data_IF_953336113552
#
_entry.id   IF_953336113552
#
_cell.length_a   1.000
_cell.length_b   1.000
_cell.length_c   1.000
_cell.angle_alpha   90.00
_cell.angle_beta   90.00
_cell.angle_gamma   90.00
#
_symmetry.space_group_name_H-M   'P 1'
#
loop_
_entity.id
_entity.type
_entity.pdbx_description
1 polymer ?
#
# COMPACT_ATOMS: atom_id res chain seq x y z
N UNK A 1 -70.18 35.80 -43.41
CA UNK A 1 -71.38 36.67 -42.29
C UNK A 1 -70.78 37.67 -41.50
N UNK A 2 -70.35 39.04 -41.79
CA UNK A 2 -71.55 39.62 -41.24
C UNK A 2 -71.60 39.43 -39.58
N UNK A 3 -71.93 40.73 -39.07
CA UNK A 3 -72.37 41.85 -38.84
C UNK A 3 -71.49 42.49 -38.42
N UNK A 4 -71.41 43.86 -38.79
CA UNK A 4 -72.33 44.82 -38.97
C UNK A 4 -72.02 45.57 -37.38
N UNK A 5 -71.65 46.96 -37.98
CA UNK A 5 -71.63 48.51 -36.76
C UNK A 5 -71.85 48.28 -35.65
N UNK A 6 -70.86 49.57 -34.97
CA UNK A 6 -70.90 50.84 -35.09
C UNK A 6 -69.71 51.86 -35.07
N UNK A 7 -70.09 53.35 -35.75
CA UNK A 7 -68.97 54.32 -35.45
C UNK A 7 -69.54 55.40 -35.19
N UNK A 8 -69.67 56.58 -34.78
CA UNK A 8 -68.17 56.80 -34.36
C UNK A 8 -67.74 57.94 -33.44
N UNK A 9 -66.69 58.15 -33.19
CA UNK A 9 -66.83 60.10 -33.55
C UNK A 9 -65.08 60.04 -33.78
N UNK A 10 -64.93 61.27 -34.50
CA UNK A 10 -63.69 61.89 -35.07
C UNK A 10 -63.56 62.88 -33.87
N UNK A 11 -62.09 63.30 -33.60
CA UNK A 11 -61.79 64.54 -33.48
C UNK A 11 -60.32 64.46 -33.67
N UNK A 12 -60.57 66.38 -34.31
CA UNK A 12 -59.42 67.27 -34.74
C UNK A 12 -58.10 66.88 -34.72
N UNK A 13 -57.62 66.68 -35.74
CA UNK A 13 -55.72 67.43 -35.48
C UNK A 13 -56.09 68.65 -35.35
N UNK A 14 -55.06 69.19 -34.29
CA UNK A 14 -54.88 70.86 -34.60
C UNK A 14 -53.23 70.50 -34.61
N UNK A 15 -52.77 71.64 -35.80
CA UNK A 15 -51.08 72.16 -36.17
C UNK A 15 -50.79 72.84 -34.86
N UNK A 16 -49.46 73.15 -34.54
CA UNK A 16 -48.96 73.83 -33.32
C UNK A 16 -48.74 74.76 -33.31
N UNK A 17 -48.82 75.89 -32.86
CA UNK A 17 -48.59 77.63 -33.04
C UNK A 17 -46.84 77.75 -32.44
N UNK A 18 -46.37 78.27 -33.39
CA UNK A 18 -45.02 78.47 -32.84
C UNK A 18 -44.74 79.37 -31.91
N UNK A 19 -44.15 78.91 -30.71
CA UNK A 19 -43.56 79.71 -29.43
C UNK A 19 -42.45 80.85 -29.86
N UNK A 20 -42.54 82.05 -29.10
CA UNK A 20 -41.95 82.95 -28.80
C UNK A 20 -40.53 82.89 -28.01
N UNK A 21 -39.85 83.69 -28.75
CA UNK A 21 -37.90 83.82 -28.25
C UNK A 21 -37.54 83.54 -26.58
N UNK A 22 -38.86 84.20 -26.08
CA UNK A 22 -38.67 84.39 -24.83
C UNK A 22 -39.45 82.98 -23.70
N UNK A 23 -40.07 82.18 -23.99
CA UNK A 23 -40.03 81.03 -22.88
C UNK A 23 -39.38 79.88 -23.26
N UNK A 24 -38.27 80.03 -24.48
CA UNK A 24 -36.80 79.35 -24.62
C UNK A 24 -36.00 79.30 -23.64
N UNK A 25 -35.91 80.71 -23.15
CA UNK A 25 -34.64 81.10 -22.09
C UNK A 25 -35.31 81.02 -21.08
N UNK A 26 -36.72 81.01 -20.27
CA UNK A 26 -36.60 80.60 -19.23
C UNK A 26 -37.02 79.08 -19.07
N UNK A 27 -37.28 78.18 -20.06
CA UNK A 27 -37.24 76.54 -20.43
C UNK A 27 -35.64 76.16 -19.65
N UNK A 28 -34.66 76.37 -20.35
CA UNK A 28 -33.16 76.84 -20.57
C UNK A 28 -32.74 77.47 -19.14
N UNK A 29 -33.11 78.40 -18.29
CA UNK A 29 -33.03 78.44 -16.95
C UNK A 29 -33.35 77.76 -15.67
N UNK A 30 -34.64 76.92 -16.14
CA UNK A 30 -35.46 76.23 -15.64
C UNK A 30 -34.65 74.52 -15.03
N UNK A 31 -34.18 74.13 -16.72
CA UNK A 31 -33.38 73.13 -16.74
C UNK A 31 -31.88 72.81 -15.72
N UNK A 32 -31.22 74.22 -16.29
CA UNK A 32 -30.14 74.56 -15.51
C UNK A 32 -30.23 73.84 -13.79
N UNK A 33 -31.36 74.56 -13.69
CA UNK A 33 -31.30 74.30 -12.21
C UNK A 33 -32.14 73.36 -11.57
N UNK A 34 -32.50 72.98 -12.62
CA UNK A 34 -32.84 71.03 -12.16
C UNK A 34 -31.74 70.42 -12.22
N UNK A 35 -30.63 70.40 -13.04
CA UNK A 35 -29.42 69.78 -12.90
C UNK A 35 -28.30 69.99 -12.28
N UNK A 36 -28.13 71.20 -11.35
CA UNK A 36 -27.64 71.16 -10.14
C UNK A 36 -28.12 70.39 -9.30
N UNK A 37 -29.80 70.60 -8.68
CA UNK A 37 -30.29 70.19 -7.68
C UNK A 37 -29.90 68.58 -7.91
N UNK A 38 -30.06 67.86 -8.75
CA UNK A 38 -30.18 66.46 -9.33
C UNK A 38 -28.14 66.22 -8.96
N UNK A 39 -27.09 66.99 -9.60
CA UNK A 39 -26.16 66.82 -9.24
C UNK A 39 -25.74 66.95 -7.48
N UNK A 40 -26.69 67.59 -6.80
CA UNK A 40 -26.00 67.70 -5.78
C UNK A 40 -26.72 66.46 -4.75
N UNK A 41 -28.09 66.06 -5.18
CA UNK A 41 -28.33 64.18 -4.71
C UNK A 41 -27.72 63.69 -4.47
N UNK A 42 -27.00 63.53 -6.25
CA UNK A 42 -26.19 62.24 -6.48
C UNK A 42 -24.83 62.03 -5.55
N UNK A 43 -24.27 63.46 -5.46
CA UNK A 43 -22.95 63.42 -4.75
C UNK A 43 -23.31 63.43 -3.16
N UNK A 44 -24.74 63.84 -2.44
CA UNK A 44 -25.02 63.03 -1.14
C UNK A 44 -25.64 61.91 -1.19
N UNK A 45 -25.81 61.24 -2.25
CA UNK A 45 -25.94 59.48 -2.31
C UNK A 45 -25.03 58.89 -2.34
N UNK A 46 -23.76 59.49 -3.36
CA UNK A 46 -22.56 58.80 -3.12
C UNK A 46 -21.94 58.93 -1.72
N UNK A 47 -21.92 60.06 -1.46
CA UNK A 47 -21.37 60.52 0.14
C UNK A 47 -22.26 58.99 1.48
N UNK A 48 -23.39 59.35 1.44
CA UNK A 48 -24.19 58.05 2.31
C UNK A 48 -23.84 56.85 2.07
N UNK A 49 -23.76 56.51 0.63
CA UNK A 49 -22.70 55.36 0.19
C UNK A 49 -21.51 54.86 1.02
N UNK A 50 -20.65 55.72 0.81
CA UNK A 50 -19.23 55.55 1.19
C UNK A 50 -19.58 55.55 2.40
N UNK A 51 -20.38 56.43 3.90
CA UNK A 51 -20.32 56.24 4.79
C UNK A 51 -21.02 55.16 5.78
N UNK A 52 -22.06 54.46 4.72
CA UNK A 52 -22.72 53.43 5.04
C UNK A 52 -21.74 52.02 4.97
N UNK A 53 -21.19 52.35 3.64
CA UNK A 53 -20.23 50.71 3.24
C UNK A 53 -18.83 51.28 4.22
N UNK A 54 -18.55 52.11 4.25
CA UNK A 54 -17.36 52.62 5.25
C UNK A 54 -17.28 51.52 6.69
N UNK A 55 -18.78 52.36 7.28
CA UNK A 55 -19.37 52.07 8.54
C UNK A 55 -19.57 50.13 8.62
N UNK A 56 -20.02 49.71 7.51
CA UNK A 56 -20.43 48.22 6.86
C UNK A 56 -19.01 47.47 7.41
N UNK A 57 -18.10 47.94 6.59
CA UNK A 57 -16.52 47.50 6.85
C UNK A 57 -16.06 47.71 8.09
N UNK A 58 -16.05 48.40 8.54
CA UNK A 58 -15.50 49.02 10.00
C UNK A 58 -16.07 48.10 11.29
N UNK A 59 -17.66 47.58 10.89
CA UNK A 59 -18.31 46.77 11.95
C UNK A 59 -17.85 45.27 11.39
N UNK A 60 -17.68 45.18 10.30
CA UNK A 60 -17.39 43.36 9.80
C UNK A 60 -15.86 43.40 10.45
N UNK A 61 -14.87 44.19 10.43
CA UNK A 61 -13.76 44.04 10.67
C UNK A 61 -13.52 44.30 12.47
N UNK A 62 -14.47 44.55 12.74
CA UNK A 62 -14.25 44.39 14.88
C UNK A 62 -15.44 44.28 15.29
N UNK A 63 -16.69 43.45 14.60
CA UNK A 63 -17.45 42.98 15.44
C UNK A 63 -17.57 42.08 16.72
N UNK A 64 -16.66 41.26 16.38
CA UNK A 64 -15.79 39.70 17.45
C UNK A 64 -15.96 40.84 19.60
N UNK A 65 -15.15 41.36 18.68
CA UNK A 65 -14.55 42.12 20.10
C UNK A 65 -15.76 43.31 20.94
N UNK A 66 -16.82 43.57 19.99
CA UNK A 66 -17.62 44.86 20.72
C UNK A 66 -18.59 44.02 21.44
N UNK A 67 -19.23 42.57 21.07
CA UNK A 67 -20.46 42.06 21.40
C UNK A 67 -20.81 40.55 21.55
N UNK A 68 -19.48 39.98 21.97
CA UNK A 68 -19.48 38.58 22.59
C UNK A 68 -20.65 37.46 21.72
N UNK A 69 -20.54 38.37 21.14
CA UNK A 69 -20.92 36.67 19.75
C UNK A 69 -19.87 35.81 19.45
N UNK A 70 -19.96 34.88 19.94
CA UNK A 70 -19.58 33.70 19.00
C UNK A 70 -19.66 34.02 17.81
N UNK A 71 -18.08 33.93 16.85
CA UNK A 71 -18.38 34.20 15.66
C UNK A 71 -18.93 32.94 14.64
N UNK A 72 -20.31 32.75 14.22
CA UNK A 72 -20.72 32.11 13.67
C UNK A 72 -20.23 30.99 12.28
N UNK A 73 -19.22 31.73 12.39
CA UNK A 73 -18.30 30.89 11.21
C UNK A 73 -16.88 30.49 11.56
N UNK A 74 -16.40 30.59 13.34
CA UNK A 74 -15.79 29.88 13.83
C UNK A 74 -15.96 28.27 14.32
N UNK A 75 -15.28 27.49 13.29
CA UNK A 75 -15.58 26.11 13.45
C UNK A 75 -15.16 25.70 14.81
N UNK A 76 -15.95 25.65 16.06
CA UNK A 76 -15.15 24.34 17.25
C UNK A 76 -14.75 23.91 16.75
N UNK A 77 -13.59 23.96 18.38
CA UNK A 77 -12.60 23.21 17.63
C UNK A 77 -12.38 22.98 19.32
N UNK A 78 -11.41 21.82 19.86
CA UNK A 78 -11.56 21.48 21.49
C UNK A 78 -10.15 22.39 21.56
N UNK A 79 -9.56 22.21 23.16
CA UNK A 79 -8.49 22.97 23.40
C UNK A 79 -7.25 22.04 23.12
N UNK A 80 -7.55 20.94 22.87
CA UNK A 80 -6.59 19.94 22.71
C UNK A 80 -5.66 19.35 24.28
N UNK A 81 -4.81 18.80 24.66
CA UNK A 81 -4.21 17.75 23.58
C UNK A 81 -5.03 16.08 22.98
N UNK A 82 -6.35 16.21 23.91
CA UNK A 82 -7.54 15.37 23.81
C UNK A 82 -6.70 14.19 25.13
N UNK A 83 -7.73 12.58 25.28
CA UNK A 83 -7.17 12.47 26.80
C UNK A 83 -7.61 10.58 26.43
N UNK A 84 -8.49 10.07 25.70
CA UNK A 84 -9.02 8.72 25.84
C UNK A 84 -8.53 7.65 24.42
N UNK A 85 -7.99 6.67 24.15
CA UNK A 85 -7.63 6.46 22.62
C UNK A 85 -9.07 5.84 22.23
N UNK A 86 -9.35 6.19 21.27
CA UNK A 86 -10.27 5.12 20.30
C UNK A 86 -9.70 5.27 19.33
N UNK A 87 -10.17 3.87 18.55
CA UNK A 87 -9.93 3.47 16.82
C UNK A 87 -10.89 4.26 15.49
N UNK A 88 -10.61 4.93 15.02
CA UNK A 88 -11.64 5.44 13.70
C UNK A 88 -10.46 4.67 12.33
N UNK A 89 -11.53 4.62 11.64
CA UNK A 89 -11.19 4.55 10.25
C UNK A 89 -11.18 5.22 9.03
N UNK A 90 -10.08 5.32 8.21
CA UNK A 90 -9.94 6.65 7.52
C UNK A 90 -9.65 5.96 6.29
N UNK A 91 -11.24 5.64 5.11
CA UNK A 91 -10.87 4.89 3.99
C UNK A 91 -10.46 5.65 3.04
N UNK A 92 -9.79 4.67 1.84
CA UNK A 92 -8.99 5.20 0.80
C UNK A 92 -9.77 6.25 -0.05
N UNK A 93 -9.07 7.30 -0.24
CA UNK A 93 -9.83 8.29 -0.89
C UNK A 93 -10.43 9.26 -0.34
N UNK A 94 -10.66 9.29 0.85
CA UNK A 94 -11.40 10.79 1.58
C UNK A 94 -10.49 11.94 1.52
N UNK A 95 -11.20 12.50 1.32
CA UNK A 95 -11.04 14.12 1.71
C UNK A 95 -11.10 14.28 2.72
N UNK A 96 -10.49 15.72 3.24
CA UNK A 96 -10.31 16.52 4.15
C UNK A 96 -11.52 16.48 5.39
N UNK A 97 -12.97 16.70 4.78
CA UNK A 97 -13.77 17.27 4.86
C UNK A 97 -14.86 15.26 5.19
N UNK A 98 -14.10 14.71 4.72
CA UNK A 98 -14.91 12.97 4.96
C UNK A 98 -14.10 12.73 6.26
N UNK A 99 -12.96 12.24 6.16
CA UNK A 99 -12.23 12.38 7.42
C UNK A 99 -12.45 13.43 8.82
N UNK A 100 -12.49 14.60 8.40
CA UNK A 100 -13.32 15.95 9.87
C UNK A 100 -14.91 15.13 10.20
N UNK A 101 -15.59 14.29 9.31
CA UNK A 101 -16.76 13.90 9.69
C UNK A 101 -16.67 12.48 10.63
N UNK A 102 -16.26 11.77 10.03
CA UNK A 102 -15.31 10.26 10.58
C UNK A 102 -14.99 10.71 12.41
N UNK A 103 -14.24 11.79 12.11
CA UNK A 103 -13.53 11.95 13.50
C UNK A 103 -14.51 12.75 14.71
N UNK A 104 -15.15 13.88 14.08
CA UNK A 104 -16.42 14.50 14.77
C UNK A 104 -17.53 13.49 15.44
N UNK A 105 -17.68 12.01 14.99
CA UNK A 105 -18.80 11.80 14.82
C UNK A 105 -17.63 10.31 16.33
N UNK A 106 -16.57 10.11 15.93
CA UNK A 106 -15.72 9.19 16.82
C UNK A 106 -15.53 10.80 18.38
N UNK A 107 -15.76 11.43 18.58
CA UNK A 107 -15.48 12.32 19.41
C UNK A 107 -14.15 12.50 19.29
N UNK A 108 -13.26 12.63 18.05
CA UNK A 108 -11.79 12.71 17.93
C UNK A 108 -11.46 14.43 18.00
N UNK A 109 -12.91 15.07 17.35
CA UNK A 109 -12.52 16.70 17.18
C UNK A 109 -13.60 17.43 17.22
N UNK A 110 -13.63 18.46 17.27
CA UNK A 110 -15.15 19.13 17.67
C UNK A 110 -16.10 19.18 16.93
N UNK A 111 -15.36 19.28 15.30
CA UNK A 111 -16.15 19.56 14.13
C UNK A 111 -15.60 19.67 13.00
N UNK A 112 -16.02 19.05 11.92
CA UNK A 112 -15.84 18.47 10.83
C UNK A 112 -15.15 19.61 9.84
N UNK A 113 -15.46 20.79 10.42
CA UNK A 113 -15.26 21.97 9.67
C UNK A 113 -13.94 22.61 10.37
N UNK A 114 -13.76 22.15 11.56
CA UNK A 114 -12.08 22.64 12.14
C UNK A 114 -11.10 22.15 11.19
N UNK A 115 -11.51 20.48 11.34
CA UNK A 115 -10.32 19.75 10.79
C UNK A 115 -9.89 19.97 9.31
N UNK A 116 -10.83 20.02 8.63
CA UNK A 116 -10.88 20.61 7.40
C UNK A 116 -9.86 21.52 6.81
N UNK A 117 -10.28 22.50 7.81
CA UNK A 117 -9.17 23.85 8.42
C UNK A 117 -8.06 23.53 8.32
N UNK A 118 -7.71 22.79 9.07
CA UNK A 118 -6.58 22.22 9.48
C UNK A 118 -6.10 20.98 8.42
N UNK A 119 -6.63 20.65 8.46
CA UNK A 119 -5.83 19.42 6.97
C UNK A 119 -5.66 20.66 5.87
N UNK A 120 -6.73 21.64 5.30
CA UNK A 120 -6.10 22.28 4.07
C UNK A 120 -5.26 23.28 4.50
N UNK A 121 -4.60 23.98 5.76
CA UNK A 121 -2.97 24.46 6.55
C UNK A 121 -2.26 24.01 6.48
N UNK A 122 -2.73 22.35 6.36
CA UNK A 122 -0.92 21.47 6.61
C UNK A 122 -0.87 21.17 5.41
N UNK A 123 0.67 21.23 5.14
CA UNK A 123 0.95 21.25 3.70
C UNK A 123 1.47 19.66 3.39
N UNK A 124 1.29 18.92 4.60
CA UNK A 124 1.46 17.55 4.60
C UNK A 124 0.39 16.38 5.07
N UNK A 125 -0.93 17.25 4.58
CA UNK A 125 -1.97 16.71 4.85
C UNK A 125 -2.46 15.80 3.66
N UNK A 126 -1.89 16.11 2.10
CA UNK A 126 -2.08 14.69 1.44
C UNK A 126 -1.04 13.02 1.90
N UNK A 127 -0.20 13.49 3.00
CA UNK A 127 0.69 12.25 3.17
C UNK A 127 -0.08 11.08 3.86
N UNK A 128 -1.24 11.81 4.94
CA UNK A 128 -2.28 10.91 5.65
C UNK A 128 -2.56 9.55 5.08
N UNK A 129 -2.06 8.29 5.59
CA UNK A 129 -2.41 7.09 5.03
C UNK A 129 -4.10 6.52 5.06
N UNK A 130 -4.43 5.59 4.34
CA UNK A 130 -5.77 5.37 4.24
C UNK A 130 -5.56 4.17 5.59
N UNK A 131 -6.58 4.40 6.72
CA UNK A 131 -6.52 2.49 7.29
C UNK A 131 -7.13 3.42 9.00
N UNK A 132 -6.96 2.15 9.70
CA UNK A 132 -7.32 2.62 11.42
C UNK A 132 -5.91 3.61 12.03
N UNK A 133 -6.55 4.42 12.90
CA UNK A 133 -5.63 4.89 13.54
C UNK A 133 -6.55 5.20 15.04
N UNK A 134 -5.41 4.97 15.81
CA UNK A 134 -5.54 5.10 17.40
C UNK A 134 -5.69 6.44 17.60
N UNK A 135 -6.46 7.25 17.92
CA UNK A 135 -6.48 8.81 18.17
C UNK A 135 -6.69 8.91 19.38
N UNK A 136 -7.26 10.11 20.42
CA UNK A 136 -7.30 10.47 21.33
C UNK A 136 -8.94 11.30 21.16
N UNK A 137 -10.11 11.23 22.24
CA UNK A 137 -11.52 11.97 22.33
C UNK A 137 -10.65 13.20 22.60
N UNK A 138 -11.31 14.18 21.95
CA UNK A 138 -11.11 15.99 22.82
C UNK A 138 -9.38 16.49 21.97
N UNK A 139 -9.29 15.97 20.79
CA UNK A 139 -8.14 16.69 20.22
C UNK A 139 -8.47 17.57 19.30
N UNK A 140 -7.18 18.64 19.60
CA UNK A 140 -7.40 20.11 18.69
C UNK A 140 -7.89 19.15 17.02
N UNK A 141 -8.16 20.25 16.37
CA UNK A 141 -8.14 19.78 14.61
C UNK A 141 -6.84 20.11 14.50
N UNK A 142 -5.75 20.59 14.42
CA UNK A 142 -4.76 20.64 14.43
C UNK A 142 -3.70 19.55 14.80
N UNK A 143 -4.13 19.10 16.25
CA UNK A 143 -3.17 18.20 16.57
C UNK A 143 -3.51 16.63 16.16
N UNK A 144 -4.77 16.96 15.61
CA UNK A 144 -5.54 15.37 14.99
C UNK A 144 -4.77 15.46 13.83
N UNK A 145 -4.89 16.62 12.89
CA UNK A 145 -3.85 16.42 11.36
C UNK A 145 -2.65 16.01 11.92
N UNK A 146 -1.66 17.06 12.46
CA UNK A 146 -0.50 16.51 12.63
C UNK A 146 0.04 14.88 13.42
N UNK A 147 -0.99 14.27 13.61
CA UNK A 147 -0.73 12.78 14.49
C UNK A 147 -1.50 12.28 13.47
N UNK A 148 -2.11 12.53 12.23
CA UNK A 148 -2.55 11.37 11.48
C UNK A 148 -1.14 11.47 10.51
N UNK A 149 -0.90 13.02 10.09
CA UNK A 149 0.75 13.33 8.90
C UNK A 149 1.48 12.47 9.60
N UNK A 150 1.63 11.98 10.57
CA UNK A 150 2.78 11.52 11.44
C UNK A 150 2.97 9.93 11.14
N UNK A 151 2.25 9.49 11.16
CA UNK A 151 1.03 7.93 10.59
C UNK A 151 1.25 7.13 12.16
N UNK A 152 1.70 7.92 13.42
CA UNK A 152 2.13 7.76 14.07
C UNK A 152 1.11 6.79 15.17
N UNK A 153 -0.61 7.02 14.58
CA UNK A 153 -1.36 6.86 15.47
C UNK A 153 -2.29 5.44 14.73
N UNK A 154 -1.15 5.07 13.32
CA UNK A 154 -1.74 3.85 12.90
C UNK A 154 -1.68 2.65 13.31
N UNK A 155 -2.71 1.69 13.08
CA UNK A 155 -2.80 0.17 13.83
C UNK A 155 -2.07 -0.23 12.94
N UNK A 156 -0.80 -1.12 13.10
CA UNK A 156 -0.31 -2.10 12.07
C UNK A 156 -0.15 -3.09 13.18
N UNK A 157 -0.44 -4.28 12.31
CA UNK A 157 0.14 -5.57 12.68
C UNK A 157 1.06 -5.93 11.55
N UNK A 158 2.69 -6.25 12.04
CA UNK A 158 3.27 -6.71 11.10
C UNK A 158 3.63 -8.18 11.51
N UNK A 159 4.07 -8.60 10.13
CA UNK A 159 4.45 -10.18 10.13
C UNK A 159 5.72 -9.87 9.31
N UNK A 160 6.57 -10.72 9.72
CA UNK A 160 7.82 -10.75 8.57
C UNK A 160 8.31 -11.96 8.35
N UNK A 161 7.83 -12.45 7.42
CA UNK A 161 8.19 -14.07 6.94
C UNK A 161 9.58 -14.06 6.67
N UNK A 162 10.43 -14.74 7.39
CA UNK A 162 11.97 -14.97 6.50
C UNK A 162 11.87 -16.17 5.25
N UNK A 163 13.02 -15.82 4.70
CA UNK A 163 13.17 -16.24 3.37
C UNK A 163 13.65 -18.21 3.63
N UNK A 164 13.70 -18.83 3.15
CA UNK A 164 14.02 -20.09 3.49
C UNK A 164 12.99 -21.28 4.32
N UNK A 165 12.08 -20.17 4.87
CA UNK A 165 10.62 -20.42 5.67
C UNK A 165 9.67 -21.72 5.06
N UNK A 166 9.48 -22.58 5.47
CA UNK A 166 8.25 -23.78 5.18
C UNK A 166 6.94 -23.41 5.43
N UNK A 167 6.15 -23.90 4.60
CA UNK A 167 4.52 -23.22 5.23
C UNK A 167 4.33 -23.78 6.97
N UNK A 168 4.89 -24.71 6.97
CA UNK A 168 4.57 -25.26 8.61
C UNK A 168 5.15 -23.88 9.95
N UNK A 169 6.21 -23.53 9.18
CA UNK A 169 6.89 -22.24 10.19
C UNK A 169 6.49 -20.89 9.31
N UNK A 170 5.20 -20.51 8.86
CA UNK A 170 5.22 -19.61 8.33
C UNK A 170 3.59 -19.38 8.79
N UNK A 171 2.52 -20.73 9.10
CA UNK A 171 1.96 -20.59 9.82
C UNK A 171 2.05 -20.55 10.89
N UNK A 172 2.63 -20.94 11.76
CA UNK A 172 2.84 -20.79 13.21
C UNK A 172 3.35 -19.39 13.52
N UNK A 173 4.07 -19.34 12.62
CA UNK A 173 4.31 -17.43 13.01
C UNK A 173 3.15 -16.76 13.07
N UNK A 174 2.62 -16.33 11.78
CA UNK A 174 1.62 -15.95 11.33
C UNK A 174 0.39 -16.17 12.61
N UNK A 175 0.26 -17.35 13.30
CA UNK A 175 -0.71 -17.39 14.35
C UNK A 175 0.16 -17.06 15.51
N UNK A 176 1.48 -16.87 15.81
CA UNK A 176 2.09 -16.31 17.06
C UNK A 176 2.15 -14.30 17.11
N UNK A 177 1.72 -14.02 15.49
CA UNK A 177 2.02 -12.78 15.34
C UNK A 177 0.22 -12.22 15.49
N UNK A 178 -0.77 -12.60 14.72
CA UNK A 178 -1.85 -12.43 14.61
C UNK A 178 -3.24 -12.67 15.60
N UNK A 179 -2.58 -13.75 16.23
CA UNK A 179 -3.74 -14.70 17.85
C UNK A 179 -4.55 -15.49 17.06
N UNK A 180 -4.72 -15.94 15.59
CA UNK A 180 -5.23 -16.60 14.95
C UNK A 180 -4.57 -18.22 14.74
N UNK A 181 -5.36 -19.31 15.12
CA UNK A 181 -5.16 -20.20 15.37
C UNK A 181 -4.44 -20.63 14.01
N UNK A 182 -3.69 -22.22 14.13
CA UNK A 182 -2.99 -22.22 12.53
C UNK A 182 -3.81 -23.03 12.04
N UNK A 183 -4.90 -23.77 12.31
CA UNK A 183 -5.61 -24.59 12.08
C UNK A 183 -6.79 -23.75 10.97
N UNK A 184 -6.85 -22.43 11.48
CA UNK A 184 -7.85 -21.89 10.90
C UNK A 184 -6.96 -21.39 9.48
N UNK A 185 -5.75 -21.24 9.57
CA UNK A 185 -4.82 -21.27 8.71
C UNK A 185 -4.92 -22.36 7.43
N UNK A 186 -4.80 -23.38 8.02
CA UNK A 186 -4.67 -24.62 7.77
C UNK A 186 -5.97 -24.84 6.70
N UNK A 187 -7.49 -24.35 7.88
CA UNK A 187 -8.74 -24.26 6.89
C UNK A 187 -8.59 -23.33 5.71
N UNK A 188 -7.86 -22.40 5.71
CA UNK A 188 -8.28 -21.29 4.41
C UNK A 188 -7.15 -22.24 3.48
N UNK A 189 -6.30 -22.75 3.67
CA UNK A 189 -5.70 -23.18 2.91
C UNK A 189 -6.40 -24.43 1.68
N UNK A 190 -7.51 -25.05 2.50
CA UNK A 190 -8.41 -26.43 2.03
C UNK A 190 -9.20 -25.50 0.72
N UNK A 191 -9.44 -24.31 0.84
CA UNK A 191 -10.24 -23.50 0.00
C UNK A 191 -9.02 -23.20 -1.45
N UNK A 192 -8.51 -23.86 -2.04
CA UNK A 192 -7.45 -22.97 -3.11
C UNK A 192 -7.86 -21.87 -3.73
N UNK A 193 -9.18 -21.85 -4.46
CA UNK A 193 -9.52 -20.97 -5.41
C UNK A 193 -10.15 -19.80 -4.21
N UNK A 194 -10.10 -19.63 -3.06
CA UNK A 194 -10.21 -18.74 -2.33
C UNK A 194 -9.18 -17.58 -1.82
N UNK A 195 -7.75 -18.52 -1.70
CA UNK A 195 -6.47 -18.11 -2.11
C UNK A 195 -5.86 -17.68 -2.95
N UNK A 196 -6.56 -17.92 -3.47
CA UNK A 196 -5.64 -17.34 -5.57
C UNK A 196 -4.41 -18.54 -5.51
N UNK A 197 -4.27 -19.57 -4.97
CA UNK A 197 -2.97 -20.78 -4.99
C UNK A 197 -3.25 -21.01 -6.93
N UNK A 198 -2.47 -21.03 -7.38
CA UNK A 198 -2.26 -20.67 -9.35
C UNK A 198 -2.52 -22.71 -9.78
N UNK A 199 -3.13 -23.24 -10.17
CA UNK A 199 -2.69 -24.70 -10.26
C UNK A 199 -2.08 -25.27 -10.87
N UNK A 200 -1.00 -24.80 -11.06
CA UNK A 200 0.31 -25.36 -11.31
C UNK A 200 1.04 -25.73 -9.33
N UNK A 201 0.54 -25.03 -8.80
CA UNK A 201 1.00 -25.56 -7.46
C UNK A 201 0.22 -27.18 -7.28
N UNK A 202 -0.49 -27.68 -7.97
CA UNK A 202 -1.47 -28.31 -7.45
C UNK A 202 -2.12 -28.52 -5.88
N UNK A 203 -2.36 -27.66 -5.34
CA UNK A 203 -2.83 -27.76 -4.33
C UNK A 203 -1.58 -27.89 -3.28
N UNK A 204 -0.55 -27.51 -3.37
CA UNK A 204 0.49 -27.41 -2.38
C UNK A 204 0.91 -25.84 -2.14
N UNK A 205 0.88 -24.95 -1.05
CA UNK A 205 1.64 -24.03 -0.47
C UNK A 205 2.82 -23.72 -0.71
N UNK A 206 4.24 -24.82 -0.41
CA UNK A 206 4.97 -24.47 -0.17
C UNK A 206 5.65 -23.96 -1.44
N UNK A 207 6.74 -23.13 -0.72
CA UNK A 207 7.14 -22.11 -1.90
C UNK A 207 6.65 -21.36 -2.23
N UNK A 208 5.02 -20.96 -2.02
CA UNK A 208 3.78 -20.25 -3.00
C UNK A 208 3.75 -19.00 -1.60
N UNK A 209 4.36 -18.82 -0.65
CA UNK A 209 3.80 -18.12 0.08
C UNK A 209 5.08 -17.08 0.41
N UNK A 210 5.24 -16.18 0.12
CA UNK A 210 6.40 -15.17 -0.34
C UNK A 210 7.10 -14.53 0.73
N UNK A 211 8.29 -14.59 1.14
CA UNK A 211 9.32 -13.95 2.56
C UNK A 211 9.26 -12.81 2.46
N UNK A 212 8.19 -11.79 3.24
CA UNK A 212 8.67 -10.44 3.89
C UNK A 212 7.89 -9.98 4.70
N UNK A 213 7.41 -8.63 4.68
CA UNK A 213 7.03 -8.12 6.31
C UNK A 213 5.88 -7.42 5.79
N UNK A 214 4.89 -8.15 5.88
CA UNK A 214 3.10 -7.80 5.20
C UNK A 214 2.90 -7.06 6.77
N UNK A 215 2.12 -5.98 6.41
CA UNK A 215 1.58 -5.27 7.03
C UNK A 215 -0.05 -5.25 6.81
N UNK A 216 -0.28 -5.86 8.04
CA UNK A 216 -2.12 -5.76 8.14
C UNK A 216 -2.91 -4.98 8.79
N UNK A 217 -3.80 -4.40 8.26
CA UNK A 217 -4.81 -3.96 8.90
C UNK A 217 -5.72 -4.54 9.56
N UNK A 218 -6.06 -3.92 10.53
CA UNK A 218 -6.94 -4.51 11.67
C UNK A 218 -8.60 -5.28 11.18
N UNK A 219 -9.05 -4.92 9.43
CA UNK A 219 -9.77 -5.19 8.78
C UNK A 219 -9.65 -6.50 7.82
N UNK A 220 -8.28 -6.42 7.46
CA UNK A 220 -7.55 -7.66 6.97
C UNK A 220 -7.03 -8.64 7.72
N UNK A 221 -7.30 -8.97 8.95
CA UNK A 221 -6.75 -10.13 10.05
C UNK A 221 -7.93 -11.14 10.01
N UNK A 222 -7.78 -12.33 8.52
CA UNK A 222 -8.32 -13.48 8.85
C UNK A 222 -7.38 -14.47 7.78
N UNK A 223 -7.57 -15.84 8.16
CA UNK A 223 -6.65 -16.72 7.74
C UNK A 223 -6.36 -16.47 6.49
N UNK A 224 -7.54 -16.46 5.11
CA UNK A 224 -7.89 -16.51 4.20
C UNK A 224 -7.04 -15.08 3.40
N UNK A 225 -7.08 -13.97 3.80
CA UNK A 225 -6.69 -12.76 3.73
C UNK A 225 -5.11 -12.97 3.76
N UNK A 226 -4.86 -12.98 4.47
CA UNK A 226 -3.32 -13.30 5.22
C UNK A 226 -2.73 -13.87 3.94
N UNK A 227 -3.18 -15.32 3.61
CA UNK A 227 -2.74 -15.99 2.92
C UNK A 227 -2.71 -16.10 1.57
N UNK A 228 -3.79 -15.17 1.16
CA UNK A 228 -4.16 -15.09 -0.37
C UNK A 228 -3.34 -13.72 -0.99
N UNK A 229 -2.59 -12.80 0.50
CA UNK A 229 -1.61 -11.70 -0.04
C UNK A 229 -0.40 -12.07 -0.39
N UNK A 230 0.23 -13.10 0.39
CA UNK A 230 1.39 -14.28 0.44
C UNK A 230 1.39 -15.04 -0.57
N UNK A 231 0.60 -15.64 -1.53
CA UNK A 231 0.22 -16.34 -2.40
C UNK A 231 0.03 -14.84 -3.80
N UNK A 232 -0.49 -14.19 -3.92
CA UNK A 232 -0.45 -12.57 -4.46
C UNK A 232 0.92 -12.28 -4.83
N UNK A 233 1.07 -12.00 -3.78
CA UNK A 233 2.80 -11.46 -3.71
C UNK A 233 3.51 -12.34 -4.53
N UNK A 234 4.06 -13.22 -4.16
CA UNK A 234 4.73 -14.61 -5.27
C UNK A 234 4.29 -14.43 -6.65
N UNK A 235 3.09 -15.06 -7.16
CA UNK A 235 2.97 -14.82 -8.51
C UNK A 235 3.50 -13.16 -9.37
N UNK A 236 2.70 -12.06 -8.62
CA UNK A 236 3.79 -10.69 -8.67
C UNK A 236 4.82 -10.73 -8.86
N UNK A 237 5.76 -11.48 -8.16
CA UNK A 237 7.14 -10.88 -7.85
C UNK A 237 7.61 -12.33 -9.13
N UNK A 238 7.12 -13.20 -9.59
CA UNK A 238 7.57 -14.10 -10.68
C UNK A 238 7.23 -13.65 -12.13
N UNK A 239 5.96 -12.52 -12.10
CA UNK A 239 5.57 -12.37 -13.11
C UNK A 239 6.40 -10.86 -13.56
N UNK A 240 6.87 -10.50 -12.48
CA UNK A 240 7.99 -9.03 -13.28
C UNK A 240 9.09 -9.59 -12.89
N UNK A 241 9.74 -10.75 -12.43
CA UNK A 241 10.86 -11.19 -13.06
C UNK A 241 10.61 -11.99 -14.30
N UNK A 242 9.58 -12.27 -15.02
CA UNK A 242 9.44 -12.51 -16.59
C UNK A 242 9.42 -14.30 -16.60
N UNK A 243 9.30 -14.72 -15.40
CA UNK A 243 8.80 -16.52 -15.31
C UNK A 243 7.38 -16.21 -15.67
N UNK A 244 7.55 -17.14 -17.05
CA UNK A 244 5.91 -17.49 -17.72
C UNK A 244 5.22 -19.08 -16.25
N UNK A 245 4.07 -18.40 -16.38
CA UNK A 245 2.88 -19.37 -15.78
C UNK A 245 3.08 -20.79 -15.21
N UNK A 246 3.61 -21.28 -16.81
CA UNK A 246 3.83 -22.45 -16.56
C UNK A 246 5.40 -23.09 -16.20
N UNK A 247 5.77 -22.27 -15.39
CA UNK A 247 6.70 -22.62 -15.02
C UNK A 247 7.32 -22.13 -13.76
N UNK A 248 6.07 -21.35 -12.96
CA UNK A 248 6.44 -20.99 -11.34
C UNK A 248 6.68 -22.35 -10.92
N UNK A 249 5.89 -23.29 -10.70
CA UNK A 249 6.26 -24.60 -9.45
C UNK A 249 7.67 -25.18 -9.77
N UNK A 250 7.88 -24.89 -11.18
CA UNK A 250 9.35 -25.40 -11.46
C UNK A 250 10.80 -24.38 -11.06
N UNK A 251 10.44 -22.87 -11.24
CA UNK A 251 11.59 -21.92 -10.90
C UNK A 251 11.29 -21.67 -9.32
N UNK A 252 10.38 -22.18 -8.80
CA UNK A 252 10.13 -21.83 -7.29
C UNK A 252 10.85 -22.97 -6.49
N UNK A 253 10.64 -24.21 -7.09
CA UNK A 253 11.19 -25.39 -6.82
C UNK A 253 12.97 -25.05 -6.75
N UNK A 254 13.65 -25.23 -7.87
CA UNK A 254 14.61 -24.96 -7.84
C UNK A 254 15.25 -23.57 -7.12
N UNK A 255 14.01 -23.22 -6.61
CA UNK A 255 15.04 -21.86 -6.05
C UNK A 255 14.89 -21.68 -4.72
N UNK A 256 13.72 -22.67 -4.14
CA UNK A 256 13.94 -23.03 -2.71
C UNK A 256 15.30 -24.26 -2.68
N UNK A 257 15.55 -24.59 -3.22
CA UNK A 257 16.69 -25.21 -3.24
C UNK A 257 18.46 -24.60 -3.10
N UNK A 258 18.01 -23.30 -3.92
CA UNK A 258 19.24 -22.54 -4.16
C UNK A 258 19.57 -21.80 -2.84
N UNK A 259 18.41 -21.24 -2.00
CA UNK A 259 18.41 -20.76 -1.19
C UNK A 259 18.85 -21.52 0.23
N UNK A 260 18.89 -22.68 0.12
CA UNK A 260 19.49 -23.36 1.27
C UNK A 260 20.74 -23.80 0.89
N UNK A 261 21.29 -23.75 -0.27
CA UNK A 261 22.79 -24.66 -0.74
C UNK A 261 23.52 -22.88 -0.99
N UNK A 262 23.06 -22.04 -1.88
CA UNK A 262 23.96 -20.99 -1.98
C UNK A 262 24.03 -19.31 -1.00
N UNK A 263 25.25 -19.43 -0.01
CA UNK A 263 25.72 -18.00 0.55
C UNK A 263 25.29 -16.77 0.03
N UNK A 264 25.81 -16.80 -1.16
CA UNK A 264 25.89 -15.06 -1.52
C UNK A 264 24.98 -15.36 -3.17
N UNK A 265 25.49 -14.45 -4.45
CA UNK A 265 24.64 -14.50 -5.48
C UNK A 265 25.68 -15.39 -6.07
N UNK A 266 26.56 -15.16 -6.72
CA UNK A 266 27.50 -16.02 -7.49
C UNK A 266 27.51 -17.14 -7.00
N UNK A 267 27.63 -18.19 -5.76
CA UNK A 267 27.70 -19.38 -5.40
C UNK A 267 25.82 -19.55 -5.92
N UNK A 268 24.65 -18.94 -5.55
CA UNK A 268 23.59 -18.98 -5.81
C UNK A 268 23.09 -19.54 -7.51
N UNK A 269 23.80 -19.19 -8.87
CA UNK A 269 23.57 -19.23 -9.57
C UNK A 269 24.97 -20.22 -10.17
N UNK A 270 25.84 -20.53 -9.79
CA UNK A 270 26.43 -21.98 -9.79
C UNK A 270 25.54 -22.94 -9.34
N UNK A 271 24.89 -22.85 -8.19
CA UNK A 271 24.25 -24.00 -7.50
C UNK A 271 22.83 -24.18 -8.48
N UNK A 272 22.48 -23.18 -9.00
CA UNK A 272 21.17 -23.38 -10.42
C UNK A 272 21.66 -24.04 -11.46
N UNK A 273 23.05 -23.35 -11.69
CA UNK A 273 23.28 -24.18 -13.04
C UNK A 273 23.60 -25.50 -12.71
N UNK A 274 24.48 -25.82 -11.54
CA UNK A 274 24.46 -27.86 -11.10
C UNK A 274 23.27 -28.48 -11.50
N UNK A 275 21.84 -27.46 -10.78
CA UNK A 275 20.73 -28.12 -11.00
C UNK A 275 20.12 -28.59 -11.86
N UNK A 276 20.71 -27.75 -12.88
CA UNK A 276 20.00 -27.96 -14.55
C UNK A 276 21.00 -28.83 -15.00
N UNK A 277 22.27 -28.90 -15.02
CA UNK A 277 23.49 -29.62 -15.49
C UNK A 277 22.95 -31.20 -15.28
N UNK A 278 22.87 -31.09 -13.90
CA UNK A 278 22.19 -33.04 -13.40
C UNK A 278 21.02 -33.32 -13.76
N UNK A 279 20.09 -32.57 -14.20
CA UNK A 279 18.67 -32.88 -14.40
C UNK A 279 18.66 -33.06 -16.05
N UNK A 280 19.82 -32.60 -16.84
CA UNK A 280 19.92 -32.70 -18.68
C UNK A 280 20.78 -33.89 -18.71
N UNK A 281 21.84 -34.35 -17.84
CA UNK A 281 22.49 -35.27 -17.47
C UNK A 281 21.75 -36.96 -17.11
N UNK A 282 20.32 -36.44 -16.39
CA UNK A 282 19.17 -37.45 -15.79
C UNK A 282 20.54 -37.89 -14.16
N UNK A 283 21.12 -37.07 -13.30
CA UNK A 283 21.67 -37.40 -12.12
C UNK A 283 20.91 -37.32 -11.15
N UNK A 284 20.59 -38.30 -10.34
CA UNK A 284 20.01 -37.56 -9.04
C UNK A 284 20.57 -36.04 -7.87
N UNK A 285 20.19 -34.85 -7.51
CA UNK A 285 20.52 -33.58 -7.37
C UNK A 285 21.38 -34.10 -5.84
N UNK A 286 20.86 -35.29 -5.66
CA UNK A 286 21.76 -35.29 -3.37
C UNK A 286 22.21 -33.98 -3.15
N UNK A 287 21.42 -33.07 -2.68
CA UNK A 287 21.62 -32.24 -2.34
C UNK A 287 20.68 -31.96 -0.76
N UNK A 288 21.43 -32.16 0.59
CA UNK A 288 21.16 -32.25 1.61
C UNK A 288 20.02 -31.35 2.51
N UNK A 289 19.73 -30.26 1.35
CA UNK A 289 18.69 -29.70 1.84
C UNK A 289 17.07 -29.83 1.50
N UNK A 290 17.12 -30.72 0.65
CA UNK A 290 15.71 -31.60 -0.06
C UNK A 290 15.93 -32.98 0.90
N UNK A 291 16.84 -33.00 1.26
CA UNK A 291 16.67 -34.43 2.73
C UNK A 291 16.31 -34.02 4.12
N UNK A 292 16.65 -33.23 3.97
CA UNK A 292 16.50 -32.32 5.50
C UNK A 292 14.97 -32.36 5.46
N UNK A 293 14.64 -31.42 4.37
CA UNK A 293 13.24 -30.97 4.43
C UNK A 293 12.33 -32.57 4.18
N UNK A 294 12.18 -33.28 3.74
CA UNK A 294 11.44 -34.89 3.43
C UNK A 294 11.65 -35.49 4.81
N UNK A 295 12.75 -35.35 5.53
CA UNK A 295 13.01 -36.31 6.68
C UNK A 295 12.72 -35.43 7.92
N UNK A 296 12.29 -33.96 8.17
CA UNK A 296 11.96 -33.38 8.62
C UNK A 296 13.20 -33.57 10.14
N UNK A 297 14.42 -33.87 9.81
CA UNK A 297 15.31 -33.73 10.86
C UNK A 297 16.93 -33.04 10.03
N UNK A 298 17.85 -32.61 11.12
CA UNK A 298 19.09 -32.26 10.65
C UNK A 298 20.53 -33.37 9.89
N UNK A 299 20.94 -32.44 9.13
CA UNK A 299 21.30 -33.76 8.22
C UNK A 299 22.41 -34.30 8.94
N UNK A 300 23.01 -34.26 9.98
CA UNK A 300 23.69 -35.45 10.84
C UNK A 300 22.85 -36.24 11.39
N UNK A 301 22.00 -36.30 11.32
CA UNK A 301 21.09 -37.16 12.11
C UNK A 301 20.58 -37.94 10.72
N UNK A 302 20.54 -37.78 9.82
CA UNK A 302 20.18 -38.64 8.34
C UNK A 302 21.06 -39.83 8.08
N UNK A 303 20.74 -41.49 8.24
CA UNK A 303 21.30 -42.42 8.15
C UNK A 303 21.58 -42.77 6.73
N UNK A 304 22.63 -43.22 6.60
CA UNK A 304 22.76 -43.97 4.80
C UNK A 304 21.72 -44.57 4.65
N UNK A 305 21.14 -45.41 4.49
CA UNK A 305 20.01 -45.89 4.83
C UNK A 305 18.84 -44.95 4.36
N UNK A 306 19.04 -44.07 4.78
CA UNK A 306 17.33 -43.17 4.70
C UNK A 306 17.31 -41.86 3.49
N UNK A 307 19.51 -41.92 2.97
CA UNK A 307 19.26 -41.20 2.24
C UNK A 307 19.29 -41.94 0.88
N UNK A 308 19.22 -43.53 1.09
CA UNK A 308 19.05 -44.37 -0.18
C UNK A 308 18.07 -45.37 -0.21
N UNK A 309 17.35 -44.76 0.83
CA UNK A 309 15.50 -44.97 0.82
C UNK A 309 14.66 -44.60 -0.59
N UNK A 310 14.90 -45.34 -1.70
CA UNK A 310 13.58 -45.02 -2.90
C UNK A 310 12.16 -44.70 -2.19
N UNK A 311 11.73 -45.20 -0.64
CA UNK A 311 10.39 -44.88 -0.86
C UNK A 311 10.14 -44.15 0.04
N UNK A 312 11.10 -42.97 0.03
CA UNK A 312 11.02 -41.26 0.50
C UNK A 312 11.28 -40.70 -0.79
N UNK A 313 9.67 -40.19 -0.89
CA UNK A 313 9.65 -38.59 -2.20
C UNK A 313 10.62 -37.52 -2.69
N UNK A 314 11.45 -37.83 -1.52
CA UNK A 314 12.73 -36.53 -1.24
C UNK A 314 13.84 -36.99 -1.33
N UNK A 315 13.93 -37.94 -1.75
CA UNK A 315 15.60 -38.54 -1.13
C UNK A 315 15.96 -38.50 -2.69
N UNK A 316 16.84 -37.30 -2.41
CA UNK A 316 17.47 -36.36 -3.48
C UNK A 316 18.58 -37.41 -4.05
N UNK A 317 19.14 -38.38 -3.82
CA UNK A 317 20.17 -38.84 -3.94
C UNK A 317 19.86 -40.07 -4.78
N UNK A 318 18.79 -40.64 -4.92
CA UNK A 318 17.98 -41.99 -5.09
C UNK A 318 16.73 -41.53 -6.91
N UNK A 319 15.94 -40.27 -6.39
CA UNK A 319 15.69 -39.56 -7.09
C UNK A 319 15.90 -38.46 -8.23
N UNK A 320 15.88 -39.01 -9.65
CA UNK A 320 16.26 -37.92 -10.27
C UNK A 320 15.15 -37.31 -10.72
N UNK A 321 15.46 -35.66 -11.14
CA UNK A 321 14.57 -34.56 -11.81
C UNK A 321 14.75 -33.96 -9.86
N UNK A 322 13.55 -32.86 -9.81
CA UNK A 322 13.27 -31.59 -8.96
C UNK A 322 12.17 -32.88 -7.88
N UNK A 323 12.54 -32.62 -6.46
CA UNK A 323 11.63 -32.77 -5.59
C UNK A 323 10.13 -32.92 -5.94
N UNK A 324 9.14 -33.36 -4.98
CA UNK A 324 7.81 -33.35 -5.82
C UNK A 324 7.28 -31.90 -5.45
N UNK A 325 8.14 -31.18 -4.20
CA UNK A 325 7.50 -29.60 -3.97
C UNK A 325 8.66 -28.64 -4.15
N UNK A 326 8.66 -27.32 -3.74
CA UNK A 326 9.86 -26.28 -2.99
C UNK A 326 9.89 -27.21 -1.89
N UNK A 327 10.96 -26.67 -1.20
CA UNK A 327 11.40 -27.16 0.12
C UNK A 327 11.32 -25.91 1.15
N UNK A 328 10.87 -24.96 0.52
CA UNK A 328 10.40 -23.05 1.60
C UNK A 328 10.38 -22.46 0.71
N UNK A 329 10.40 -21.22 1.10
CA UNK A 329 10.07 -19.82 0.59
C UNK A 329 11.14 -19.55 -0.13
N UNK A 330 11.52 -19.26 -1.60
CA UNK A 330 12.82 -18.71 -1.45
C UNK A 330 12.20 -17.10 -2.08
N UNK A 331 13.80 -17.02 -1.50
CA UNK A 331 13.91 -15.22 -1.77
C UNK A 331 14.12 -14.85 -3.41
N UNK A 332 13.51 -13.29 -3.66
CA UNK A 332 13.96 -12.91 -5.20
C UNK A 332 15.22 -13.19 -5.95
N UNK A 333 16.00 -12.95 -4.52
CA UNK A 333 17.34 -13.39 -5.49
C UNK A 333 17.72 -14.64 -5.85
N UNK A 334 16.96 -16.05 -5.49
CA UNK A 334 17.09 -16.92 -5.17
C UNK A 334 16.14 -17.30 -6.69
N UNK A 335 14.84 -16.99 -6.93
CA UNK A 335 14.68 -17.05 -8.25
C UNK A 335 15.47 -16.26 -9.54
N UNK A 336 15.68 -15.26 -8.99
CA UNK A 336 16.79 -14.41 -10.42
C UNK A 336 17.91 -15.28 -10.22
N UNK A 337 18.87 -16.07 -9.43
CA UNK A 337 19.97 -17.33 -9.81
C UNK A 337 19.16 -18.06 -10.17
N UNK A 338 18.16 -18.59 -10.62
CA UNK A 338 17.58 -19.73 -11.48
C UNK A 338 17.16 -19.41 -12.74
N UNK A 339 16.90 -17.93 -13.08
CA UNK A 339 16.46 -17.51 -14.27
C UNK A 339 17.60 -17.25 -15.03
N UNK A 340 18.67 -16.26 -14.62
CA UNK A 340 20.08 -16.53 -14.61
C UNK A 340 21.49 -16.79 -14.75
N UNK A 341 21.51 -18.64 -14.36
CA UNK A 341 22.07 -19.41 -14.13
C UNK A 341 23.57 -19.11 -15.51
N UNK A 342 24.31 -18.73 -14.88
CA UNK A 342 26.09 -18.72 -15.25
C UNK A 342 25.94 -20.29 -16.54
N UNK A 343 26.53 -20.53 -17.28
CA UNK A 343 26.89 -21.16 -18.29
C UNK A 343 28.04 -21.86 -17.66
N UNK A 344 28.59 -22.87 -17.13
CA UNK A 344 29.22 -23.91 -16.88
C UNK A 344 29.27 -25.17 -16.67
N UNK A 345 30.18 -26.30 -17.19
CA UNK A 345 29.91 -27.33 -16.95
C UNK A 345 29.86 -28.06 -15.38
N UNK A 346 29.61 -27.32 -14.36
CA UNK A 346 29.76 -27.68 -13.26
C UNK A 346 28.39 -29.00 -12.83
N UNK A 347 28.79 -29.91 -12.22
CA UNK A 347 28.23 -31.00 -11.81
C UNK A 347 28.66 -31.16 -9.98
N UNK A 348 29.51 -31.13 -9.18
CA UNK A 348 29.46 -30.85 -8.17
C UNK A 348 30.29 -29.87 -7.46
N UNK A 349 29.81 -29.66 -6.34
CA UNK A 349 30.24 -28.57 -5.19
C UNK A 349 30.37 -29.05 -4.01
N UNK A 350 31.82 -27.91 -3.03
CA UNK A 350 31.86 -28.61 -2.17
C UNK A 350 32.45 -27.12 -0.99
N UNK A 351 31.68 -26.71 -0.34
CA UNK A 351 32.08 -25.76 0.73
C UNK A 351 33.74 -26.49 1.55
N UNK A 352 34.67 -25.52 1.09
CA UNK A 352 36.27 -26.10 1.65
C UNK A 352 36.61 -25.55 2.93
N UNK A 353 36.03 -23.89 2.92
CA UNK A 353 36.39 -23.26 4.15
C UNK A 353 35.01 -23.10 4.88
N UNK A 354 34.40 -23.03 6.30
CA UNK A 354 33.04 -22.60 6.73
C UNK A 354 33.28 -21.22 7.31
N UNK A 355 34.47 -20.74 7.56
CA UNK A 355 34.80 -19.45 8.28
C UNK A 355 34.40 -18.28 7.18
N UNK A 356 34.96 -18.69 5.32
CA UNK A 356 35.03 -17.88 4.52
C UNK A 356 33.92 -18.24 3.87
N UNK A 357 33.18 -19.33 3.52
CA UNK A 357 32.40 -20.00 2.93
C UNK A 357 32.89 -20.53 1.78
N UNK A 358 34.13 -20.37 1.64
CA UNK A 358 34.40 -20.76 -0.18
C UNK A 358 33.98 -22.21 -0.37
N UNK A 359 33.67 -21.92 -1.48
CA UNK A 359 32.47 -23.07 -2.00
C UNK A 359 33.22 -23.32 -3.48
N UNK A 360 34.14 -24.64 -3.39
CA UNK A 360 34.14 -25.28 -4.58
C UNK A 360 33.65 -25.82 -6.04
N UNK A 361 33.56 -25.53 -7.20
CA UNK A 361 32.85 -25.64 -7.94
C UNK A 361 33.60 -27.10 -9.19
N UNK A 362 33.16 -27.77 -9.71
CA UNK A 362 33.98 -28.98 -10.35
C UNK A 362 32.71 -29.80 -11.65
N UNK A 363 33.07 -30.08 -12.61
CA UNK A 363 32.45 -31.16 -13.85
C UNK A 363 33.38 -32.31 -13.67
N UNK A 364 34.17 -32.90 -12.65
CA UNK A 364 34.40 -33.92 -12.64
C UNK A 364 34.62 -34.69 -11.01
N UNK A 365 34.05 -36.09 -10.96
CA UNK A 365 33.86 -36.48 -9.47
C UNK A 365 35.69 -36.81 -9.10
N UNK A 366 36.58 -36.79 -9.51
CA UNK A 366 37.37 -36.87 -9.23
C UNK A 366 37.96 -35.74 -8.59
N UNK A 367 38.15 -34.44 -9.07
CA UNK A 367 38.52 -33.05 -8.24
C UNK A 367 37.59 -32.81 -6.65
N UNK A 368 35.97 -33.17 -7.60
CA UNK A 368 34.95 -33.43 -6.09
C UNK A 368 36.18 -34.18 -5.25
N UNK A 369 36.06 -35.09 -5.09
CA UNK A 369 37.16 -35.74 -3.91
C UNK A 369 38.46 -35.47 -3.32
N UNK A 370 38.99 -34.65 -3.93
CA UNK A 370 39.79 -33.90 -3.85
C UNK A 370 39.60 -32.60 -2.96
N UNK A 371 38.76 -31.66 -3.20
CA UNK A 371 37.68 -30.65 -2.34
C UNK A 371 37.30 -31.78 -1.26
N UNK A 372 37.14 -32.62 -1.32
CA UNK A 372 36.34 -32.82 0.26
C UNK A 372 37.69 -33.76 1.05
N UNK A 373 38.54 -33.35 0.44
CA UNK A 373 39.61 -33.99 1.23
C UNK A 373 40.28 -32.59 1.47
N UNK A 374 40.52 -31.53 1.28
CA UNK A 374 40.71 -30.25 1.53
C UNK A 374 39.39 -29.56 2.69
N UNK A 375 37.90 -30.13 2.88
CA UNK A 375 37.33 -29.91 3.49
C UNK A 375 37.56 -30.83 4.82
N UNK A 376 37.67 -32.12 4.44
CA UNK A 376 38.16 -33.01 6.15
C UNK A 376 39.28 -32.25 6.78
N UNK A 377 40.12 -31.92 5.77
CA UNK A 377 41.59 -31.48 6.42
C UNK A 377 41.01 -30.06 7.22
N UNK A 378 40.63 -28.90 6.79
CA UNK A 378 40.16 -27.85 7.08
C UNK A 378 39.38 -28.06 8.35
N UNK A 379 38.35 -28.84 8.66
CA UNK A 379 37.54 -30.00 9.80
C UNK A 379 38.74 -30.32 11.06
N UNK A 380 39.87 -30.89 10.71
CA UNK A 380 40.29 -31.23 11.37
C UNK A 380 41.66 -30.40 12.07
N UNK A 381 41.83 -29.85 11.03
CA UNK A 381 42.56 -28.26 11.85
C UNK A 381 42.04 -27.12 12.77
N UNK A 382 40.18 -27.08 12.72
CA UNK A 382 39.02 -25.92 13.00
C UNK A 382 38.74 -26.65 13.88
N UNK A 383 38.52 -27.99 14.76
CA UNK A 383 38.19 -28.39 15.88
C UNK A 383 36.43 -29.19 15.58
N UNK A 384 36.27 -29.40 14.41
CA UNK A 384 35.02 -29.95 13.68
C UNK A 384 33.88 -29.09 13.90
#
# INVERSE_FOLDING_TARGET
MTDLFERPAVQGEQQPARSSRSEQRARRAAKKRRQRRRRRALVVLLVSLLVVGGAGYLLLDNASDLFGFDNPLEAKDFEGPGTDPVDVVIEPGSTGRDMGAVLTEAGVVASSAAFAKAFEENPNAGKIQPGTHTLLLGMSAKDAVARLVANDSRVETKITIPEGYTVKQILERSSSVTGIPVADFEAAMADTAATGLPAEANGNYEGWLYPTTYVLEPGDVNATGIIQGMVSQTTSELADLGVPPERFQEVLTMASIVEWEGKNAEQRGMVARVIYNRIEDGMPLGMDAIDVYGLGKPADQITTEEFQNPDLPYASRVHQGLPPTPIGSPSRESVEAVMNAPEGPWLWYVTVNLDTGETKFTDTYAEFEQFKQEYRQWLAENGG
#
